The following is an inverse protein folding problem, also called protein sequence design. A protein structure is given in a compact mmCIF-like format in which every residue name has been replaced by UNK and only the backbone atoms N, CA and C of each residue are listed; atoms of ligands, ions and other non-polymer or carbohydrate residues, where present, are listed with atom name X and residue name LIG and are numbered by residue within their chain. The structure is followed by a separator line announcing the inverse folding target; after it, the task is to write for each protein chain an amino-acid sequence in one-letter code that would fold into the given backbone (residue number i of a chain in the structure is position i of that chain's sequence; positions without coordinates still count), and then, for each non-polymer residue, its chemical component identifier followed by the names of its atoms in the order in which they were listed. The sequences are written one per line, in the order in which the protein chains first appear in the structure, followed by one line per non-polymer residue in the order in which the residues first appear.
data_IF_139936157926
#
_entry.id   IF_139936157926
#
_cell.length_a   1.000
_cell.length_b   1.000
_cell.length_c   1.000
_cell.angle_alpha   90.00
_cell.angle_beta   90.00
_cell.angle_gamma   90.00
#
_symmetry.space_group_name_H-M   'P 1'
#
loop_
_entity.id
_entity.type
_entity.pdbx_description
1 polymer ?
#
# COMPACT_ATOMS: atom_id res chain seq x y z
N UNK A 1 20.93 33.87 -22.72
CA UNK A 1 21.36 33.83 -23.97
C UNK A 1 22.37 32.39 -23.94
N UNK A 2 22.75 32.06 -25.12
CA UNK A 2 23.31 30.76 -25.27
C UNK A 2 24.54 30.71 -24.78
N UNK A 3 25.80 29.19 -24.71
CA UNK A 3 26.90 29.79 -24.33
C UNK A 3 27.40 28.33 -25.13
N UNK A 4 28.18 28.14 -25.58
CA UNK A 4 29.01 27.03 -26.02
C UNK A 4 29.51 25.81 -25.08
N UNK A 5 29.16 24.58 -24.73
CA UNK A 5 29.84 24.11 -24.08
C UNK A 5 30.41 22.54 -24.04
N UNK A 6 31.16 22.65 -23.45
CA UNK A 6 32.05 21.16 -23.99
C UNK A 6 31.62 19.94 -23.94
N UNK A 7 31.22 18.81 -24.65
CA UNK A 7 30.94 17.91 -24.41
C UNK A 7 31.88 16.56 -24.68
N UNK A 8 31.99 15.41 -23.80
CA UNK A 8 32.77 14.11 -24.37
C UNK A 8 32.21 13.25 -24.20
N UNK A 9 31.91 12.81 -25.76
CA UNK A 9 30.19 11.31 -26.07
C UNK A 9 31.02 10.41 -26.39
N UNK A 10 31.05 9.37 -25.49
CA UNK A 10 31.25 8.07 -26.04
C UNK A 10 30.97 7.53 -27.56
N UNK A 11 31.99 7.22 -28.69
CA UNK A 11 31.65 6.87 -30.11
C UNK A 11 32.33 5.64 -30.39
N UNK A 12 31.63 4.79 -30.61
CA UNK A 12 32.22 2.90 -31.00
C UNK A 12 31.23 2.07 -30.99
N UNK A 13 31.28 1.30 -31.15
CA UNK A 13 30.58 -0.32 -31.11
C UNK A 13 31.10 -1.11 -30.01
N UNK A 14 30.10 -2.71 -30.03
CA UNK A 14 30.99 -3.76 -29.08
C UNK A 14 32.31 -4.48 -28.96
N UNK A 15 33.29 -3.30 -30.33
CA UNK A 15 34.83 -3.93 -29.79
C UNK A 15 35.72 -3.24 -29.47
N UNK A 16 35.77 -1.61 -30.23
CA UNK A 16 36.26 -0.61 -30.06
C UNK A 16 35.40 1.04 -29.27
N UNK A 17 36.29 1.88 -28.70
CA UNK A 17 35.73 3.25 -28.75
C UNK A 17 36.08 4.04 -27.85
N UNK A 18 36.00 5.35 -28.34
CA UNK A 18 36.59 6.70 -27.20
C UNK A 18 35.86 7.38 -27.31
N UNK A 19 36.03 8.60 -26.20
CA UNK A 19 35.45 9.98 -25.54
C UNK A 19 35.88 10.48 -27.07
N UNK A 20 34.88 11.29 -27.74
CA UNK A 20 35.13 12.23 -28.89
C UNK A 20 35.23 13.23 -28.36
N UNK A 21 35.36 14.80 -28.46
CA UNK A 21 35.14 16.08 -28.31
C UNK A 21 34.78 16.57 -29.09
N UNK A 22 33.23 17.41 -28.29
CA UNK A 22 32.47 18.28 -29.31
C UNK A 22 32.01 19.79 -28.35
N UNK A 23 31.75 20.96 -29.52
CA UNK A 23 31.89 21.86 -28.97
C UNK A 23 30.42 22.58 -29.45
N UNK A 24 29.32 22.84 -28.81
CA UNK A 24 28.03 22.67 -29.01
C UNK A 24 27.17 23.87 -28.06
N UNK A 25 26.38 24.72 -28.93
CA UNK A 25 25.59 25.72 -28.07
C UNK A 25 24.65 25.18 -27.58
N UNK A 26 24.42 25.35 -26.05
CA UNK A 26 23.31 25.53 -25.43
C UNK A 26 22.54 26.59 -24.96
N UNK A 27 21.42 26.35 -24.75
CA UNK A 27 20.37 27.56 -24.71
C UNK A 27 19.48 27.24 -23.37
N UNK A 28 18.69 27.98 -22.87
CA UNK A 28 18.11 27.92 -21.82
C UNK A 28 17.23 27.08 -21.89
N UNK A 29 16.93 26.45 -20.66
CA UNK A 29 16.15 25.47 -19.89
C UNK A 29 16.44 24.17 -21.19
N UNK A 30 17.14 23.90 -22.07
CA UNK A 30 17.69 22.69 -23.17
C UNK A 30 18.02 21.81 -21.43
N UNK A 31 17.67 20.35 -22.00
CA UNK A 31 18.27 19.09 -21.70
C UNK A 31 19.41 18.60 -22.14
N UNK A 32 19.88 17.63 -21.84
CA UNK A 32 21.30 16.56 -22.28
C UNK A 32 20.75 16.22 -23.41
N UNK A 33 19.77 15.50 -23.59
CA UNK A 33 18.92 15.28 -25.00
C UNK A 33 18.97 15.76 -26.09
N UNK A 34 18.41 17.00 -25.98
CA UNK A 34 18.13 18.00 -27.25
C UNK A 34 20.12 18.91 -27.12
N UNK A 35 21.25 18.60 -26.77
CA UNK A 35 22.57 18.72 -26.92
C UNK A 35 22.59 17.19 -28.10
N UNK A 36 22.61 16.45 -27.22
CA UNK A 36 22.90 15.48 -28.43
C UNK A 36 22.10 14.84 -29.55
N UNK A 37 20.62 15.76 -29.76
CA UNK A 37 19.89 15.62 -30.71
C UNK A 37 20.64 17.01 -31.83
N UNK A 38 21.12 18.19 -31.00
CA UNK A 38 21.83 18.97 -31.93
C UNK A 38 23.13 18.33 -32.49
N UNK A 39 24.02 17.62 -31.49
CA UNK A 39 25.32 17.19 -32.00
C UNK A 39 24.85 16.12 -33.37
N UNK A 40 23.74 15.77 -33.19
CA UNK A 40 23.41 14.25 -34.65
C UNK A 40 23.10 15.68 -35.60
N UNK A 41 22.24 16.40 -35.44
CA UNK A 41 21.66 17.60 -36.37
C UNK A 41 22.94 18.51 -37.73
N UNK A 42 24.35 18.34 -36.50
CA UNK A 42 25.05 19.48 -37.32
C UNK A 42 26.61 18.97 -37.29
N UNK A 43 26.87 17.95 -36.39
CA UNK A 43 28.23 17.76 -36.17
C UNK A 43 28.42 15.50 -36.53
N UNK A 44 27.48 15.07 -35.87
CA UNK A 44 27.88 13.21 -36.16
C UNK A 44 26.46 13.28 -36.73
N UNK A 45 25.95 12.64 -37.58
CA UNK A 45 24.50 12.59 -37.84
C UNK A 45 24.39 10.95 -37.74
N UNK A 46 25.44 10.11 -37.52
CA UNK A 46 25.40 8.88 -37.13
C UNK A 46 25.28 8.48 -35.87
N UNK A 47 25.72 9.37 -34.80
CA UNK A 47 25.51 9.44 -33.34
C UNK A 47 24.35 7.97 -32.63
N UNK A 48 24.14 7.20 -32.61
CA UNK A 48 23.56 6.34 -32.19
C UNK A 48 22.78 6.88 -30.39
N UNK A 49 22.02 7.24 -30.47
CA UNK A 49 21.41 7.14 -29.15
C UNK A 49 19.33 6.67 -29.45
N UNK A 50 19.18 5.82 -27.94
CA UNK A 50 17.50 5.84 -27.69
C UNK A 50 16.67 6.76 -27.16
N UNK A 51 15.82 7.46 -27.53
CA UNK A 51 14.51 8.15 -26.87
C UNK A 51 13.49 8.01 -27.69
N UNK A 52 12.67 8.73 -26.65
CA UNK A 52 11.08 8.30 -27.41
C UNK A 52 10.04 9.22 -26.53
N UNK A 53 9.86 9.37 -25.56
CA UNK A 53 8.27 10.34 -24.64
C UNK A 53 9.64 11.77 -24.76
N UNK A 54 10.61 12.16 -24.48
CA UNK A 54 10.85 13.44 -23.88
C UNK A 54 10.95 13.35 -22.66
N UNK A 55 9.96 13.36 -22.09
CA UNK A 55 9.30 13.26 -20.50
C UNK A 55 9.35 12.42 -19.58
N UNK A 56 10.63 11.95 -19.42
CA UNK A 56 11.03 11.06 -18.25
C UNK A 56 10.00 9.96 -18.19
N UNK A 57 9.08 9.61 -18.93
CA UNK A 57 8.18 8.49 -18.60
C UNK A 57 8.71 6.81 -19.46
N UNK A 58 9.73 6.76 -20.54
CA UNK A 58 9.65 5.74 -21.09
C UNK A 58 11.01 4.86 -20.70
N UNK A 59 12.16 5.61 -20.46
CA UNK A 59 13.40 4.82 -19.62
C UNK A 59 14.02 4.95 -20.47
N UNK A 60 13.60 5.30 -21.80
CA UNK A 60 14.62 4.64 -23.23
C UNK A 60 15.57 5.80 -23.21
N UNK A 61 15.69 6.85 -22.88
CA UNK A 61 17.26 7.66 -23.25
C UNK A 61 18.34 7.58 -21.63
N UNK A 62 18.00 6.29 -21.04
CA UNK A 62 19.27 6.19 -20.22
C UNK A 62 20.59 6.27 -20.76
N UNK A 63 21.35 7.12 -20.21
CA UNK A 63 22.77 6.63 -20.50
C UNK A 63 23.48 7.53 -19.00
N UNK A 64 24.88 7.18 -18.99
CA UNK A 64 26.12 8.26 -17.68
C UNK A 64 26.43 9.53 -18.27
N UNK A 65 25.94 10.33 -17.12
CA UNK A 65 26.29 11.59 -17.39
C UNK A 65 27.20 12.35 -16.38
N UNK A 66 28.03 12.75 -16.69
CA UNK A 66 29.55 12.64 -15.69
C UNK A 66 29.31 11.11 -14.48
N UNK A 67 29.73 10.30 -15.36
CA UNK A 67 29.62 8.72 -14.70
C UNK A 67 28.52 8.53 -13.82
N UNK A 68 27.53 9.47 -13.59
CA UNK A 68 26.18 8.93 -13.21
C UNK A 68 25.19 8.67 -14.13
N UNK A 69 24.58 7.43 -13.51
CA UNK A 69 23.35 7.05 -14.24
C UNK A 69 21.98 7.93 -14.39
N UNK A 70 21.56 8.82 -15.84
CA UNK A 70 20.52 9.70 -15.98
C UNK A 70 19.80 9.59 -17.15
N UNK A 71 18.35 9.54 -17.17
CA UNK A 71 17.66 10.11 -18.34
C UNK A 71 18.09 11.06 -18.87
N UNK A 72 18.70 11.41 -20.11
CA UNK A 72 19.05 12.31 -20.73
C UNK A 72 17.97 13.39 -20.81
N UNK A 73 16.71 12.78 -21.25
CA UNK A 73 15.86 14.34 -21.46
C UNK A 73 15.03 14.81 -19.68
N UNK A 74 15.76 14.11 -18.95
CA UNK A 74 15.28 14.95 -17.50
C UNK A 74 16.68 15.61 -16.86
N UNK A 75 18.01 15.26 -17.43
CA UNK A 75 19.30 16.09 -17.07
C UNK A 75 19.31 17.44 -17.73
N UNK A 76 18.82 18.56 -17.31
CA UNK A 76 18.96 19.90 -17.42
C UNK A 76 20.85 20.33 -17.42
N UNK A 77 20.65 20.84 -18.55
CA UNK A 77 21.71 21.84 -18.89
C UNK A 77 22.31 22.55 -17.86
N UNK A 78 21.02 23.79 -16.72
CA UNK A 78 21.84 24.27 -15.71
C UNK A 78 22.31 23.48 -14.35
N UNK A 79 22.52 22.20 -14.80
CA UNK A 79 23.17 21.50 -12.76
C UNK A 79 24.39 21.75 -13.29
N UNK A 80 24.96 22.19 -14.51
CA UNK A 80 26.45 21.82 -14.84
C UNK A 80 26.85 22.95 -14.95
N UNK A 81 27.97 23.74 -14.43
CA UNK A 81 28.65 25.14 -14.45
C UNK A 81 29.02 25.36 -16.27
N UNK A 82 28.83 26.33 -16.60
CA UNK A 82 28.69 26.68 -18.40
C UNK A 82 30.41 26.58 -18.88
N UNK A 83 31.43 26.14 -18.01
CA UNK A 83 33.33 25.57 -17.83
C UNK A 83 33.36 24.62 -17.63
N UNK A 84 32.58 23.74 -17.43
CA UNK A 84 32.58 21.97 -17.19
C UNK A 84 32.61 21.21 -18.27
N UNK A 85 33.10 20.25 -18.09
CA UNK A 85 33.36 19.36 -19.07
C UNK A 85 32.17 18.19 -19.46
N UNK A 86 31.19 18.32 -19.99
CA UNK A 86 29.93 17.08 -19.78
C UNK A 86 30.45 15.74 -20.31
N UNK A 87 30.57 15.05 -19.78
CA UNK A 87 30.60 13.49 -20.48
C UNK A 87 29.31 12.74 -20.65
N UNK A 88 29.86 12.17 -21.81
CA UNK A 88 28.05 11.07 -22.10
C UNK A 88 28.55 9.79 -22.20
N UNK A 89 28.26 8.85 -21.47
CA UNK A 89 28.87 7.46 -22.13
C UNK A 89 27.45 6.33 -21.46
N UNK A 90 27.59 5.13 -22.33
CA UNK A 90 26.60 3.75 -22.65
C UNK A 90 26.81 3.67 -21.49
N UNK A 91 25.56 3.07 -20.66
CA UNK A 91 25.32 2.46 -19.37
C UNK A 91 26.33 1.12 -19.32
N UNK A 92 27.15 1.34 -18.44
CA UNK A 92 28.31 0.43 -17.96
C UNK A 92 27.89 -0.89 -17.60
N UNK A 93 26.81 -1.22 -17.34
CA UNK A 93 25.96 -2.72 -16.96
C UNK A 93 26.12 -3.29 -18.09
N UNK A 94 25.92 -3.01 -19.22
CA UNK A 94 25.31 -3.71 -20.88
C UNK A 94 26.12 -3.52 -21.56
N UNK A 95 26.24 -4.51 -22.68
CA UNK A 95 26.93 -4.55 -23.39
C UNK A 95 26.84 -3.46 -24.58
N UNK A 96 27.41 -2.68 -25.18
CA UNK A 96 27.44 -1.83 -26.10
C UNK A 96 27.08 -2.38 -27.94
N UNK A 97 26.32 -1.78 -27.80
CA UNK A 97 26.01 -1.88 -29.48
C UNK A 97 26.32 -0.86 -30.50
N UNK A 98 26.18 -0.03 -29.81
CA UNK A 98 26.91 1.41 -30.93
C UNK A 98 26.76 2.44 -29.84
N UNK A 99 27.32 3.75 -29.90
CA UNK A 99 27.66 4.60 -29.23
C UNK A 99 26.89 5.07 -27.62
N UNK A 100 26.23 5.56 -27.55
CA UNK A 100 25.02 5.59 -26.20
C UNK A 100 24.18 4.69 -26.18
N UNK A 101 24.16 3.16 -27.03
CA UNK A 101 22.90 2.67 -27.16
C UNK A 101 23.43 1.02 -26.76
N UNK A 102 22.85 0.31 -25.65
CA UNK A 102 23.28 -0.74 -25.17
C UNK A 102 22.50 -1.93 -24.98
N UNK A 103 22.96 -3.31 -25.08
CA UNK A 103 21.47 -4.63 -24.74
C UNK A 103 21.37 -4.75 -23.45
N UNK A 104 20.33 -4.36 -23.64
CA UNK A 104 19.48 -4.44 -22.40
C UNK A 104 18.55 -6.10 -21.99
N UNK A 105 19.17 -6.59 -23.09
CA UNK A 105 17.97 -7.98 -23.20
C UNK A 105 18.39 -8.83 -21.85
N UNK A 106 19.14 -9.05 -20.73
CA UNK A 106 19.20 -9.45 -19.87
C UNK A 106 18.68 -9.03 -18.68
N UNK A 107 17.67 -7.89 -18.58
CA UNK A 107 16.92 -7.47 -18.12
C UNK A 107 15.18 -8.18 -18.41
N UNK A 108 15.11 -8.05 -19.82
CA UNK A 108 14.34 -9.04 -19.98
C UNK A 108 13.96 -10.08 -20.11
N UNK A 109 15.28 -10.89 -19.95
CA UNK A 109 15.45 -12.91 -19.51
C UNK A 109 15.07 -12.75 -17.74
N UNK A 110 15.41 -11.84 -17.37
CA UNK A 110 15.33 -11.63 -15.70
C UNK A 110 13.56 -11.55 -15.65
N UNK A 111 12.85 -10.27 -16.27
CA UNK A 111 11.66 -10.13 -16.20
C UNK A 111 10.59 -11.41 -16.22
N UNK A 112 11.65 -12.42 -17.45
CA UNK A 112 10.52 -13.49 -17.78
C UNK A 112 10.65 -14.83 -16.54
N UNK A 113 11.48 -14.30 -15.58
CA UNK A 113 12.28 -15.60 -14.49
C UNK A 113 11.39 -15.40 -13.53
N UNK A 114 10.66 -13.76 -13.14
CA UNK A 114 9.67 -13.78 -12.47
C UNK A 114 8.18 -14.34 -12.23
N UNK A 115 7.35 -15.36 -11.57
CA UNK A 115 6.39 -15.87 -12.21
C UNK A 115 5.49 -14.88 -11.71
N UNK A 116 4.39 -14.59 -12.35
CA UNK A 116 3.19 -13.93 -12.61
C UNK A 116 2.52 -14.20 -11.36
N UNK A 117 1.79 -13.05 -11.35
CA UNK A 117 0.73 -13.06 -9.53
C UNK A 117 -0.33 -14.49 -9.52
N UNK A 118 -0.31 -14.91 -8.48
CA UNK A 118 -0.75 -16.53 -8.40
C UNK A 118 -2.47 -16.81 -7.90
N UNK A 119 -3.25 -15.49 -7.60
CA UNK A 119 -4.68 -15.72 -6.60
C UNK A 119 -4.86 -17.06 -6.19
N UNK A 120 -5.63 -17.12 -5.15
CA UNK A 120 -6.03 -18.18 -4.39
C UNK A 120 -7.02 -18.73 -5.68
N UNK A 121 -7.24 -19.98 -5.61
CA UNK A 121 -8.17 -20.58 -6.10
C UNK A 121 -8.86 -20.81 -6.06
N UNK A 122 -10.20 -20.57 -5.21
CA UNK A 122 -11.47 -20.60 -5.09
C UNK A 122 -12.23 -18.72 -5.39
N UNK A 123 -11.11 -17.84 -5.67
CA UNK A 123 -11.44 -16.38 -6.09
C UNK A 123 -11.69 -16.17 -7.34
N UNK A 124 -12.94 -16.08 -7.99
CA UNK A 124 -13.41 -15.61 -9.35
C UNK A 124 -12.70 -14.24 -9.99
N UNK A 125 -12.68 -14.30 -11.25
CA UNK A 125 -11.90 -13.57 -12.16
C UNK A 125 -13.69 -11.93 -11.83
N UNK A 126 -12.61 -11.05 -11.53
CA UNK A 126 -12.94 -9.78 -10.83
C UNK A 126 -13.17 -9.80 -9.27
N UNK A 127 -13.03 -10.98 -8.94
CA UNK A 127 -13.05 -10.49 -6.79
C UNK A 127 -11.80 -10.33 -6.55
N UNK A 128 -10.59 -9.75 -6.91
CA UNK A 128 -9.22 -9.30 -6.80
C UNK A 128 -9.25 -7.96 -5.93
N UNK A 129 -9.98 -7.75 -5.17
CA UNK A 129 -9.90 -6.48 -4.04
C UNK A 129 -8.59 -6.63 -3.34
N UNK A 130 -8.15 -5.41 -3.15
CA UNK A 130 -7.43 -5.47 -2.33
C UNK A 130 -7.69 -4.03 -1.46
N UNK A 131 -7.53 -3.90 0.17
CA UNK A 131 -7.70 -3.10 1.13
C UNK A 131 -6.97 -1.81 0.64
N UNK A 132 -7.17 -0.12 0.99
CA UNK A 132 -6.48 0.45 0.43
C UNK A 132 -5.26 0.62 1.15
N UNK A 133 -4.76 -0.01 2.05
CA UNK A 133 -3.60 -0.14 2.94
C UNK A 133 -2.51 -0.65 2.14
N UNK A 134 -2.80 -1.90 1.69
CA UNK A 134 -2.35 -2.65 0.56
C UNK A 134 -1.78 -1.93 -0.57
N UNK A 135 -3.24 -1.64 -1.11
CA UNK A 135 -2.44 -0.42 -2.43
C UNK A 135 -1.25 0.77 -2.29
N UNK A 136 -1.39 1.18 -1.14
CA UNK A 136 -1.21 1.98 -0.13
C UNK A 136 0.72 1.72 -0.37
N UNK A 137 1.14 0.43 0.16
CA UNK A 137 1.85 -0.50 0.55
C UNK A 137 2.82 -0.50 -0.71
N UNK A 138 2.22 -1.49 -1.70
CA UNK A 138 2.61 -1.66 -3.30
C UNK A 138 2.82 -1.37 -4.05
N UNK A 139 1.98 -0.22 -4.00
CA UNK A 139 1.91 1.10 -5.38
C UNK A 139 2.52 1.80 -5.56
N UNK A 140 3.65 1.94 -4.79
CA UNK A 140 4.98 2.46 -5.12
C UNK A 140 6.20 2.34 -6.12
N UNK A 141 5.90 0.85 -6.44
CA UNK A 141 6.77 -0.35 -7.54
C UNK A 141 6.18 -0.06 -8.65
N UNK A 142 4.76 0.23 -8.76
CA UNK A 142 4.08 0.39 -10.03
C UNK A 142 4.65 1.21 -11.10
N UNK A 143 5.27 2.60 -10.12
CA UNK A 143 5.61 4.03 -10.95
C UNK A 143 7.45 3.76 -11.96
N UNK A 144 7.50 2.24 -11.46
CA UNK A 144 9.02 2.06 -12.77
C UNK A 144 8.63 2.02 -13.73
N UNK A 145 9.44 2.77 -14.63
CA UNK A 145 9.40 2.58 -16.23
C UNK A 145 10.51 2.28 -17.15
N UNK A 146 11.11 1.10 -15.86
CA UNK A 146 12.18 0.38 -16.67
C UNK A 146 13.04 0.70 -17.70
N UNK A 147 13.62 1.94 -16.86
CA UNK A 147 14.83 2.45 -17.23
C UNK A 147 16.45 1.89 -16.73
N UNK A 148 16.49 1.40 -15.98
CA UNK A 148 17.39 0.55 -15.62
C UNK A 148 18.58 1.34 -15.21
N UNK A 149 18.68 2.45 -15.08
CA UNK A 149 19.64 2.74 -14.14
C UNK A 149 19.67 2.33 -12.80
N UNK A 150 19.16 2.09 -12.17
CA UNK A 150 19.10 1.34 -11.26
C UNK A 150 19.95 0.05 -10.81
N UNK A 151 19.73 -1.09 -12.28
CA UNK A 151 20.90 -1.82 -12.82
C UNK A 151 21.94 -1.50 -12.91
N UNK A 152 22.21 0.06 -13.62
CA UNK A 152 23.19 0.48 -13.88
C UNK A 152 24.29 0.93 -12.87
N UNK A 153 23.64 1.42 -11.78
CA UNK A 153 24.43 1.74 -10.69
C UNK A 153 24.62 0.77 -9.79
N UNK A 154 24.35 -0.52 -9.67
CA UNK A 154 24.29 -1.30 -8.78
C UNK A 154 26.10 -2.27 -9.17
N UNK A 155 26.80 -2.17 -8.01
CA UNK A 155 28.13 -2.70 -8.45
C UNK A 155 28.48 -4.09 -8.40
N UNK A 156 27.11 -4.89 -7.52
CA UNK A 156 26.82 -6.29 -7.91
C UNK A 156 26.24 -6.60 -9.77
N UNK A 157 25.90 -5.70 -10.40
CA UNK A 157 25.75 -6.00 -11.63
C UNK A 157 26.75 -5.60 -12.53
N UNK A 158 26.80 -4.21 -11.87
CA UNK A 158 27.75 -3.48 -13.07
C UNK A 158 29.21 -4.32 -12.53
N UNK A 159 30.02 -4.40 -11.77
CA UNK A 159 31.52 -4.48 -11.44
C UNK A 159 31.73 -6.21 -11.53
N UNK A 160 30.54 -7.01 -11.66
CA UNK A 160 30.77 -8.76 -11.77
C UNK A 160 29.83 -9.57 -12.46
N UNK A 161 30.49 -9.32 -13.93
CA UNK A 161 29.81 -9.98 -14.73
C UNK A 161 28.49 -11.57 -14.29
N UNK A 162 29.83 -11.81 -13.65
CA UNK A 162 29.68 -13.43 -13.44
C UNK A 162 28.58 -13.81 -12.58
N UNK A 163 28.15 -12.55 -11.76
CA UNK A 163 26.92 -12.20 -10.95
C UNK A 163 25.57 -11.97 -11.44
N UNK A 164 25.94 -11.61 -12.74
CA UNK A 164 24.38 -11.84 -13.34
C UNK A 164 23.76 -13.20 -13.60
N UNK A 165 24.30 -14.06 -13.68
CA UNK A 165 23.87 -15.71 -13.57
C UNK A 165 22.95 -16.12 -12.64
N UNK A 166 23.15 -15.60 -11.08
CA UNK A 166 22.26 -15.91 -10.06
C UNK A 166 21.53 -14.55 -9.91
N UNK A 167 21.63 -13.34 -9.89
CA UNK A 167 21.52 -12.36 -9.15
C UNK A 167 20.64 -11.22 -10.28
N UNK A 168 19.23 -11.33 -9.92
CA UNK A 168 18.50 -10.58 -10.45
C UNK A 168 18.71 -9.37 -10.67
N UNK A 169 19.06 -8.65 -9.34
CA UNK A 169 18.91 -7.03 -9.61
C UNK A 169 18.09 -6.12 -8.86
N UNK A 170 18.39 -5.09 -8.38
CA UNK A 170 17.03 -3.92 -7.87
C UNK A 170 15.67 -3.61 -8.28
N UNK A 171 15.75 -3.87 -9.88
CA UNK A 171 14.63 -3.53 -11.04
C UNK A 171 13.63 -4.79 -10.53
N UNK A 172 14.10 -6.04 -10.46
CA UNK A 172 13.65 -7.11 -9.93
C UNK A 172 13.08 -7.27 -8.88
N UNK A 173 13.83 -6.86 -7.87
CA UNK A 173 13.56 -6.77 -6.37
C UNK A 173 12.00 -6.17 -5.64
N UNK A 174 12.05 -4.61 -6.43
CA UNK A 174 10.74 -4.17 -6.49
C UNK A 174 9.28 -5.00 -7.12
N UNK A 175 9.55 -5.69 -8.24
CA UNK A 175 8.60 -6.32 -8.98
C UNK A 175 8.69 -7.56 -7.73
N UNK A 176 9.02 -8.00 -7.36
CA UNK A 176 9.15 -8.59 -6.13
C UNK A 176 8.21 -8.88 -4.92
N UNK A 177 8.91 -7.95 -4.23
CA UNK A 177 8.34 -7.15 -3.41
C UNK A 177 6.62 -6.59 -3.83
N UNK A 178 5.95 -6.29 -4.68
CA UNK A 178 4.87 -6.20 -5.27
C UNK A 178 4.22 -6.91 -5.26
N UNK A 179 4.62 -8.19 -5.55
CA UNK A 179 4.03 -9.48 -5.47
C UNK A 179 3.78 -9.84 -4.04
N UNK A 180 5.21 -10.01 -3.54
CA UNK A 180 5.39 -10.27 -2.16
C UNK A 180 4.59 -9.74 -1.02
N UNK A 181 4.58 -8.71 -1.33
CA UNK A 181 3.13 -7.14 -0.52
C UNK A 181 1.86 -7.40 -0.79
N UNK A 182 1.34 -8.13 -1.96
CA UNK A 182 -0.02 -8.69 -2.21
C UNK A 182 -0.47 -9.55 -1.58
N UNK A 183 -1.62 -9.09 -0.95
CA UNK A 183 -2.43 -9.77 -0.25
C UNK A 183 -2.60 -11.44 -0.58
N UNK A 184 -3.64 -11.11 -2.34
CA UNK A 184 -3.82 -12.62 -2.56
C UNK A 184 -3.04 -13.46 -3.47
N UNK A 185 -1.35 -12.47 -3.81
CA UNK A 185 -1.09 -13.21 -3.99
C UNK A 185 0.10 -15.37 -3.19
N UNK A 186 -0.63 -16.43 -3.52
CA UNK A 186 -0.46 -17.16 -3.25
C UNK A 186 1.10 -17.82 -2.96
N UNK A 187 2.08 -17.12 -3.87
CA UNK A 187 3.38 -18.06 -3.81
C UNK A 187 4.23 -17.68 -2.99
N UNK A 188 5.03 -18.03 -2.60
CA UNK A 188 6.06 -17.80 -1.53
C UNK A 188 7.70 -17.03 -2.33
N UNK A 189 7.11 -15.79 -2.56
CA UNK A 189 7.91 -14.95 -3.68
C UNK A 189 9.30 -14.16 -2.53
N UNK A 190 9.73 -14.73 -1.09
CA UNK A 190 10.50 -14.91 -0.59
C UNK A 190 11.64 -15.88 -0.49
N UNK A 191 11.42 -17.21 -1.21
CA UNK A 191 11.71 -18.38 -0.97
C UNK A 191 12.73 -17.99 -2.72
N UNK A 192 11.63 -17.40 -3.40
CA UNK A 192 12.30 -16.95 -5.16
C UNK A 192 12.98 -16.06 -4.90
N UNK A 193 12.86 -14.58 -4.08
CA UNK A 193 14.19 -13.85 -4.03
C UNK A 193 14.94 -14.32 -3.69
N UNK A 194 15.38 -15.00 -3.01
CA UNK A 194 17.06 -15.52 -1.86
C UNK A 194 17.34 -16.75 -2.82
N UNK A 195 16.20 -17.57 -3.55
CA UNK A 195 17.13 -19.06 -3.83
C UNK A 195 17.44 -19.05 -5.24
N UNK A 196 16.54 -17.86 -6.06
CA UNK A 196 16.41 -18.01 -7.26
C UNK A 196 17.02 -16.25 -8.26
N UNK A 197 17.02 -15.54 -7.37
CA UNK A 197 16.91 -14.12 -7.72
C UNK A 197 18.20 -13.28 -6.70
N UNK A 198 18.93 -14.31 -6.16
CA UNK A 198 20.12 -13.80 -5.26
C UNK A 198 20.10 -12.54 -4.41
N UNK A 199 18.84 -12.35 -3.72
CA UNK A 199 18.59 -11.14 -2.51
C UNK A 199 20.08 -11.10 -1.47
N UNK A 200 20.05 -12.25 -0.97
CA UNK A 200 21.22 -12.10 -0.32
C UNK A 200 22.37 -11.44 -0.68
N UNK A 201 22.72 -11.69 -2.27
CA UNK A 201 24.05 -10.44 -2.36
C UNK A 201 23.89 -9.23 -2.82
N UNK A 202 22.68 -8.76 -2.60
CA UNK A 202 22.55 -7.31 -2.41
C UNK A 202 23.62 -6.92 -0.61
N UNK A 203 24.08 -5.63 -0.66
CA UNK A 203 25.01 -5.14 0.54
C UNK A 203 24.21 -3.70 1.09
N UNK A 204 22.87 -3.70 0.61
CA UNK A 204 22.13 -2.13 0.97
C UNK A 204 23.23 -0.87 0.78
N UNK A 205 23.50 -1.00 0.03
CA UNK A 205 24.47 0.40 -0.74
C UNK A 205 23.68 1.62 -1.01
N UNK A 206 22.17 1.66 -1.47
CA UNK A 206 21.49 2.44 -1.93
C UNK A 206 21.56 3.41 -3.01
N UNK A 207 22.49 2.57 -3.76
CA UNK A 207 22.89 3.72 -4.77
C UNK A 207 21.41 3.30 -5.75
N UNK A 208 20.67 2.09 -6.56
CA UNK A 208 19.40 2.15 -6.78
C UNK A 208 18.52 3.28 -6.56
N UNK A 209 18.79 3.34 -5.45
CA UNK A 209 17.29 4.07 -4.86
C UNK A 209 17.77 5.95 -5.36
N UNK A 210 18.95 6.10 -5.09
CA UNK A 210 19.86 7.41 -5.51
C UNK A 210 19.42 7.87 -7.05
N UNK A 211 19.33 6.87 -7.94
CA UNK A 211 19.29 6.91 -8.93
C UNK A 211 17.68 7.10 -9.38
N UNK A 212 17.14 6.89 -9.20
CA UNK A 212 16.00 6.39 -9.25
C UNK A 212 14.66 7.69 -9.60
N UNK A 213 14.70 7.77 -10.97
CA UNK A 213 13.91 9.06 -11.69
C UNK A 213 12.60 9.16 -10.99
N UNK A 214 11.76 8.08 -10.81
CA UNK A 214 10.42 8.06 -10.09
C UNK A 214 10.67 8.16 -8.28
N UNK A 215 11.74 8.03 -7.88
CA UNK A 215 12.25 8.33 -6.20
C UNK A 215 11.48 7.06 -5.70
N UNK A 216 11.56 5.64 -6.25
CA UNK A 216 10.93 4.68 -5.81
C UNK A 216 12.51 4.53 -4.83
N UNK A 217 11.88 4.22 -3.56
CA UNK A 217 13.21 3.62 -2.11
C UNK A 217 13.54 2.10 -2.35
N UNK A 218 13.77 2.31 -3.49
CA UNK A 218 14.09 0.67 -3.85
C UNK A 218 14.87 -0.21 -1.99
N UNK A 219 15.52 0.50 -1.76
CA UNK A 219 16.39 -0.38 -0.87
C UNK A 219 15.27 -0.41 0.08
N UNK A 220 14.99 0.58 0.86
CA UNK A 220 14.15 0.56 1.97
C UNK A 220 13.09 0.23 1.98
N UNK A 221 12.01 0.52 0.99
CA UNK A 221 10.82 -0.57 0.88
C UNK A 221 10.67 -1.49 0.32
N UNK A 222 11.57 -1.95 -0.11
CA UNK A 222 11.55 -3.47 -1.05
C UNK A 222 12.56 -4.41 -0.64
N UNK A 223 14.30 -3.95 -1.03
CA UNK A 223 14.80 -4.88 -0.32
C UNK A 223 15.12 -5.14 0.67
N UNK A 224 15.28 -4.18 1.83
CA UNK A 224 15.26 -4.29 3.38
C UNK A 224 13.85 -5.46 3.31
N UNK A 225 12.90 -4.89 3.34
CA UNK A 225 11.76 -5.58 4.11
C UNK A 225 11.94 -7.02 3.51
N UNK A 226 12.21 -7.31 2.16
CA UNK A 226 12.10 -8.91 1.85
C UNK A 226 13.48 -9.42 1.98
N UNK A 227 14.43 -8.81 3.09
CA UNK A 227 15.47 -9.18 3.26
C UNK A 227 14.95 -10.12 5.04
N UNK A 228 14.43 -8.43 5.72
CA UNK A 228 13.93 -9.24 7.19
C UNK A 228 12.84 -10.43 7.05
N UNK A 229 11.79 -10.48 6.23
CA UNK A 229 10.64 -11.21 6.24
C UNK A 229 11.75 -12.84 5.06
N UNK A 230 12.91 -12.56 5.06
CA UNK A 230 13.49 -14.38 4.36
C UNK A 230 14.36 -14.70 6.17
N UNK A 231 14.54 -13.87 6.79
CA UNK A 231 15.62 -14.08 8.14
C UNK A 231 14.10 -14.62 8.96
N UNK A 232 13.24 -14.07 8.99
CA UNK A 232 11.68 -14.30 9.88
C UNK A 232 11.06 -15.42 9.75
N UNK A 233 11.30 -16.08 8.47
CA UNK A 233 10.71 -17.30 7.85
C UNK A 233 11.56 -18.34 8.01
N UNK A 234 12.76 -18.03 8.08
CA UNK A 234 13.85 -19.50 7.87
C UNK A 234 14.81 -19.74 9.05
N UNK A 235 14.91 -18.40 10.17
CA UNK A 235 16.01 -18.55 11.10
C UNK A 235 15.31 -18.15 12.18
N UNK A 236 13.94 -17.59 12.33
CA UNK A 236 13.21 -17.27 13.68
C UNK A 236 12.59 -18.36 14.22
N UNK A 237 13.14 -19.18 14.97
CA UNK A 237 12.17 -20.20 15.61
C UNK A 237 10.81 -20.30 16.27
N UNK A 238 10.16 -18.77 16.66
CA UNK A 238 9.52 -18.26 17.28
C UNK A 238 8.45 -18.27 15.76
N UNK A 239 8.69 -18.06 15.13
CA UNK A 239 8.07 -17.87 13.66
C UNK A 239 7.46 -19.26 13.09
N UNK A 240 9.06 -19.96 12.77
CA UNK A 240 8.97 -21.47 12.49
C UNK A 240 7.80 -22.37 13.89
N UNK A 241 7.76 -22.04 14.87
CA UNK A 241 6.94 -22.75 15.55
C UNK A 241 5.65 -22.55 15.24
N UNK A 242 5.22 -21.04 15.34
CA UNK A 242 4.20 -20.72 14.82
C UNK A 242 3.25 -21.03 13.81
N UNK A 243 4.29 -20.96 12.22
CA UNK A 243 4.19 -21.51 10.76
C UNK A 243 3.63 -22.67 11.16
N UNK A 244 4.09 -23.51 12.04
CA UNK A 244 3.80 -25.43 12.43
C UNK A 244 2.34 -25.12 13.04
N UNK A 245 1.62 -23.95 13.82
CA UNK A 245 0.33 -24.19 14.43
C UNK A 245 -0.37 -23.89 13.38
N UNK A 246 -1.75 -24.53 13.18
CA UNK A 246 -2.59 -24.64 12.25
C UNK A 246 -3.32 -22.62 12.24
N UNK A 247 -3.20 -22.15 11.67
CA UNK A 247 -3.40 -20.91 11.44
C UNK A 247 -4.79 -20.73 10.52
N UNK A 248 -5.07 -21.85 10.02
CA UNK A 248 -5.78 -21.49 8.82
C UNK A 248 -7.29 -21.87 9.01
N UNK A 249 -8.43 -21.94 10.03
CA UNK A 249 -9.52 -21.41 10.25
C UNK A 249 -9.61 -19.93 10.42
N UNK A 250 -9.13 -19.27 11.34
CA UNK A 250 -9.31 -17.55 11.76
C UNK A 250 -9.07 -16.84 10.55
N UNK A 251 -7.93 -17.11 9.80
CA UNK A 251 -7.03 -16.50 8.45
C UNK A 251 -8.38 -16.49 7.46
N UNK A 252 -8.96 -17.87 7.41
CA UNK A 252 -10.41 -18.23 6.34
C UNK A 252 -11.31 -17.15 6.41
N UNK A 253 -11.87 -17.25 8.01
CA UNK A 253 -13.06 -16.69 8.29
C UNK A 253 -12.90 -15.09 8.45
N UNK A 254 -11.78 -14.31 8.58
CA UNK A 254 -10.84 -13.42 8.44
C UNK A 254 -11.41 -12.68 6.67
N UNK A 255 -11.21 -13.31 6.27
CA UNK A 255 -10.37 -13.47 4.30
C UNK A 255 -12.01 -13.14 3.89
N UNK A 256 -12.83 -14.65 4.08
CA UNK A 256 -14.48 -14.37 3.53
C UNK A 256 -15.15 -12.98 4.17
N UNK A 257 -14.79 -12.81 5.39
CA UNK A 257 -15.39 -11.73 5.73
C UNK A 257 -15.00 -10.10 4.91
N UNK A 258 -13.48 -9.66 4.73
CA UNK A 258 -13.21 -8.94 3.56
C UNK A 258 -13.50 -9.24 2.17
N UNK A 259 -13.66 -10.34 1.64
CA UNK A 259 -13.88 -10.64 0.81
C UNK A 259 -15.67 -10.25 0.23
N UNK A 260 -16.40 -9.32 1.46
CA UNK A 260 -17.97 -9.40 1.83
C UNK A 260 -18.29 -10.47 1.77
N UNK A 261 -18.19 -11.66 1.49
CA UNK A 261 -18.86 -12.99 1.98
C UNK A 261 -19.04 -13.34 3.14
N UNK A 262 -20.06 -12.40 4.22
CA UNK A 262 -20.38 -12.37 5.48
C UNK A 262 -20.80 -13.85 5.82
N UNK A 263 -21.62 -14.11 5.14
CA UNK A 263 -22.11 -16.01 5.82
C UNK A 263 -21.25 -16.85 5.49
N UNK A 264 -20.61 -17.00 4.99
CA UNK A 264 -18.95 -17.70 5.08
C UNK A 264 -18.33 -17.72 6.07
N UNK A 265 -17.98 -16.36 6.16
CA UNK A 265 -17.36 -15.70 7.30
C UNK A 265 -17.98 -16.06 8.87
N UNK A 266 -19.11 -16.28 8.95
CA UNK A 266 -19.75 -16.42 10.10
C UNK A 266 -19.85 -18.67 10.09
N UNK A 267 -20.25 -18.89 9.26
CA UNK A 267 -19.74 -20.25 9.06
C UNK A 267 -18.37 -20.77 9.77
N UNK A 268 -17.63 -19.93 9.13
CA UNK A 268 -16.21 -20.67 9.09
C UNK A 268 -15.75 -20.53 11.00
N UNK A 269 -16.23 -18.68 11.10
CA UNK A 269 -15.98 -18.77 12.57
C UNK A 269 -16.42 -19.84 13.94
N UNK A 270 -17.94 -19.95 13.53
CA UNK A 270 -18.57 -20.74 14.39
C UNK A 270 -17.43 -22.08 14.41
N UNK A 271 -17.36 -22.35 12.82
CA UNK A 271 -16.63 -23.92 12.93
C UNK A 271 -15.97 -23.99 14.05
N UNK A 272 -14.20 -22.84 13.81
CA UNK A 272 -13.71 -22.42 14.83
C UNK A 272 -13.67 -22.11 16.18
N UNK A 273 -14.88 -21.61 16.24
CA UNK A 273 -15.33 -21.79 18.04
C UNK A 273 -16.09 -22.97 18.57
N UNK A 274 -16.37 -23.88 18.02
CA UNK A 274 -16.72 -25.17 17.96
C UNK A 274 -15.14 -26.05 18.66
N UNK A 275 -14.61 -26.03 17.89
CA UNK A 275 -13.04 -26.58 18.17
C UNK A 275 -12.01 -26.05 18.97
N UNK A 276 -12.59 -24.64 19.31
CA UNK A 276 -11.74 -23.80 20.68
C UNK A 276 -12.78 -22.74 20.75
N UNK A 277 -13.53 -22.91 21.80
CA UNK A 277 -14.59 -21.20 22.25
C UNK A 277 -13.61 -19.80 22.69
N UNK A 278 -12.31 -20.61 22.91
CA UNK A 278 -11.38 -19.36 23.32
C UNK A 278 -10.82 -18.50 22.76
N UNK A 279 -11.48 -18.87 20.99
CA UNK A 279 -10.35 -18.51 19.85
C UNK A 279 -10.82 -16.45 19.78
N UNK A 280 -9.37 -16.12 20.59
CA UNK A 280 -9.86 -14.49 20.11
C UNK A 280 -10.24 -13.96 18.55
N UNK A 281 -9.01 -14.54 17.37
CA UNK A 281 -9.04 -13.66 15.83
C UNK A 281 -11.16 -14.76 15.86
N UNK A 282 -11.30 -15.67 15.76
CA UNK A 282 -12.45 -16.34 15.03
C UNK A 282 -13.69 -15.70 16.16
N UNK A 283 -13.64 -15.46 17.94
CA UNK A 283 -14.58 -14.43 18.17
C UNK A 283 -14.53 -13.24 17.61
N UNK A 284 -13.75 -12.20 17.14
CA UNK A 284 -13.98 -11.31 16.66
C UNK A 284 -14.05 -10.97 14.92
N UNK A 285 -13.95 -12.21 14.10
CA UNK A 285 -14.64 -12.41 12.95
C UNK A 285 -16.26 -12.70 12.99
N UNK A 286 -16.34 -13.47 14.26
CA UNK A 286 -17.86 -13.82 13.68
C UNK A 286 -18.62 -12.44 14.97
N UNK A 287 -18.15 -11.43 15.61
CA UNK A 287 -18.81 -10.30 15.58
C UNK A 287 -19.14 -9.20 14.69
N UNK A 288 -17.60 -9.26 13.72
CA UNK A 288 -17.99 -8.43 12.42
C UNK A 288 -18.67 -8.83 11.64
N UNK A 289 -18.98 -10.46 11.20
CA UNK A 289 -20.43 -11.02 10.35
C UNK A 289 -21.52 -10.78 11.04
N UNK A 290 -21.13 -10.87 12.58
CA UNK A 290 -22.96 -10.29 12.50
C UNK A 290 -23.27 -8.76 13.30
N UNK A 291 -22.58 -8.22 13.12
CA UNK A 291 -22.41 -6.54 12.97
C UNK A 291 -23.08 -6.55 11.20
N UNK A 292 -22.66 -7.27 9.99
CA UNK A 292 -22.66 -6.74 8.82
C UNK A 292 -23.95 -7.28 8.60
N UNK A 293 -24.40 -8.34 9.17
CA UNK A 293 -25.70 -8.88 8.60
C UNK A 293 -27.24 -8.39 9.81
N UNK A 294 -26.38 -7.16 10.18
CA UNK A 294 -27.41 -6.32 11.42
C UNK A 294 -28.13 -6.86 12.82
N UNK A 295 -27.11 -7.93 13.05
CA UNK A 295 -28.02 -8.90 14.10
C UNK A 295 -26.75 -7.92 15.59
N UNK A 296 -27.11 -7.37 15.78
CA UNK A 296 -25.94 -6.69 16.67
C UNK A 296 -26.01 -6.74 18.19
N UNK A 297 -27.11 -7.28 18.64
CA UNK A 297 -27.35 -8.10 20.05
C UNK A 297 -26.57 -9.72 19.88
N UNK A 298 -26.69 -9.82 19.07
CA UNK A 298 -25.77 -11.66 18.66
C UNK A 298 -24.31 -11.08 18.53
N UNK A 299 -23.97 -10.51 17.69
CA UNK A 299 -22.85 -9.56 17.83
C UNK A 299 -22.62 -9.09 19.08
N UNK A 300 -22.99 -7.93 20.51
CA UNK A 300 -22.98 -8.05 21.43
C UNK A 300 -22.86 -9.12 22.30
N UNK A 301 -23.06 -10.14 22.15
CA UNK A 301 -23.40 -11.13 23.43
C UNK A 301 -22.22 -12.27 22.88
N UNK A 302 -21.35 -11.65 21.50
CA UNK A 302 -19.83 -12.73 20.75
C UNK A 302 -19.07 -11.46 21.70
N UNK A 303 -18.82 -9.97 21.53
CA UNK A 303 -18.21 -9.26 22.13
C UNK A 303 -17.96 -9.59 23.61
N UNK A 304 -19.03 -9.78 24.48
CA UNK A 304 -19.04 -10.34 25.84
C UNK A 304 -17.80 -11.57 25.85
N UNK A 305 -18.53 -12.31 25.36
CA UNK A 305 -17.33 -13.58 25.06
C UNK A 305 -15.94 -13.05 25.24
N UNK A 306 -15.55 -12.13 23.75
CA UNK A 306 -14.51 -11.54 23.31
C UNK A 306 -13.64 -11.10 24.69
N UNK A 307 -14.63 -9.85 25.41
CA UNK A 307 -13.82 -9.29 26.47
C UNK A 307 -13.39 -10.61 27.67
N UNK A 308 -14.40 -11.76 28.21
CA UNK A 308 -13.61 -12.36 29.05
C UNK A 308 -12.52 -13.08 28.68
N UNK A 309 -12.04 -13.67 27.45
CA UNK A 309 -11.21 -14.24 27.09
C UNK A 309 -10.20 -13.52 26.19
N UNK A 310 -10.29 -12.22 26.52
CA UNK A 310 -9.01 -10.85 26.12
C UNK A 310 -7.96 -11.07 26.87
N UNK A 311 -6.66 -11.69 26.08
CA UNK A 311 -5.69 -11.62 27.01
C UNK A 311 -5.29 -10.48 27.86
N UNK A 312 -3.94 -10.95 28.65
CA UNK A 312 -3.43 -9.73 29.29
C UNK A 312 -2.72 -8.43 28.67
N UNK A 313 -2.93 -8.53 27.44
CA UNK A 313 -2.12 -7.57 26.45
C UNK A 313 -3.15 -6.11 26.27
N UNK A 314 -2.91 -5.29 26.99
CA UNK A 314 -3.84 -3.64 27.01
C UNK A 314 -4.66 -3.49 26.27
N UNK A 315 -4.08 -2.99 24.71
CA UNK A 315 -4.57 -3.30 23.43
C UNK A 315 -5.78 -4.09 22.90
N UNK A 316 -5.29 -5.11 23.71
CA UNK A 316 -6.39 -6.36 23.04
C UNK A 316 -7.68 -6.55 23.81
N UNK A 317 -7.51 -6.25 25.28
CA UNK A 317 -8.39 -5.81 26.10
C UNK A 317 -9.29 -5.07 25.85
N UNK A 318 -8.85 -3.81 25.75
CA UNK A 318 -8.94 -2.20 25.03
C UNK A 318 -10.06 -2.16 23.74
N UNK A 319 -9.66 -3.18 22.65
CA UNK A 319 -10.32 -3.47 21.46
C UNK A 319 -11.19 -3.75 21.85
N UNK A 320 -11.41 -5.39 22.38
CA UNK A 320 -12.46 -6.07 23.07
C UNK A 320 -13.60 -5.18 23.48
N UNK A 321 -12.95 -4.42 24.76
CA UNK A 321 -13.88 -3.82 25.47
C UNK A 321 -15.05 -2.21 24.56
N UNK A 322 -14.06 -1.81 23.95
CA UNK A 322 -14.69 -0.89 22.46
C UNK A 322 -15.34 -1.16 21.77
N UNK A 323 -15.13 -2.53 21.31
CA UNK A 323 -15.97 -3.37 19.96
C UNK A 323 -17.09 -3.71 21.04
N UNK A 324 -17.21 -4.59 21.55
CA UNK A 324 -18.60 -4.91 22.59
C UNK A 324 -19.49 -3.56 22.82
N UNK A 325 -18.81 -2.76 23.17
CA UNK A 325 -19.83 -1.39 24.05
C UNK A 325 -20.27 -0.78 22.20
N UNK A 326 -19.52 -0.43 21.42
CA UNK A 326 -20.17 -0.40 19.85
C UNK A 326 -21.06 -1.31 19.65
N UNK A 327 -21.69 -2.57 19.79
CA UNK A 327 -22.39 -3.63 19.56
C UNK A 327 -23.34 -3.51 20.58
N UNK A 328 -23.27 -3.19 21.66
CA UNK A 328 -24.68 -2.93 22.60
C UNK A 328 -25.21 -1.35 22.30
N UNK A 329 -24.66 -0.73 21.86
CA UNK A 329 -24.83 0.85 21.60
C UNK A 329 -26.04 0.84 20.18
N UNK A 330 -25.40 -0.25 19.32
CA UNK A 330 -26.14 -0.96 18.08
C UNK A 330 -27.14 -1.27 18.05
N UNK A 331 -27.21 -2.48 19.20
CA UNK A 331 -28.38 -3.50 19.59
C UNK A 331 -29.30 -1.91 20.00
N UNK A 332 -28.44 -1.35 20.87
CA UNK A 332 -30.42 -0.42 21.51
C UNK A 332 -30.93 0.70 20.44
N UNK A 333 -29.75 1.22 19.72
CA UNK A 333 -30.27 1.72 18.39
C UNK A 333 -31.55 1.39 17.17
N UNK A 334 -31.34 -0.13 17.33
CA UNK A 334 -31.89 -0.75 16.03
C UNK A 334 -32.81 -1.05 16.96
N UNK A 335 -33.17 -0.80 18.30
CA UNK A 335 -34.26 -1.11 19.16
C UNK A 335 -34.20 -3.28 19.13
N UNK A 336 -33.23 -3.73 18.68
CA UNK A 336 -33.29 -4.80 19.23
C UNK A 336 -32.57 -5.53 20.91
N UNK A 337 -32.22 -3.93 21.55
CA UNK A 337 -32.20 -4.22 22.95
C UNK A 337 -32.88 -3.31 23.85
N UNK A 338 -33.36 -2.89 25.18
CA UNK A 338 -33.90 -1.79 25.60
C UNK A 338 -32.64 -1.35 26.48
N UNK A 339 -32.99 0.17 26.08
CA UNK A 339 -31.47 0.85 26.59
C UNK A 339 -31.09 0.51 28.38
N UNK A 340 -32.63 0.78 28.87
CA UNK A 340 -32.44 0.75 30.15
C UNK A 340 -32.36 -1.01 31.05
N UNK A 341 -32.24 -2.05 30.14
CA UNK A 341 -31.15 -3.11 30.34
C UNK A 341 -30.15 -3.44 30.34
N UNK A 342 -29.23 -2.77 29.70
CA UNK A 342 -27.96 -2.81 28.93
C UNK A 342 -26.96 -1.18 29.58
N UNK A 343 -28.06 -0.08 29.90
CA UNK A 343 -27.03 0.86 30.71
C UNK A 343 -25.92 1.04 31.12
N UNK A 344 -26.14 0.57 32.31
CA UNK A 344 -25.48 -0.09 33.52
C UNK A 344 -23.81 -0.80 33.12
N UNK A 345 -24.14 -1.92 32.16
CA UNK A 345 -22.94 -2.61 31.57
C UNK A 345 -22.01 -1.70 30.06
N UNK A 346 -22.76 -0.89 29.21
CA UNK A 346 -22.40 0.23 28.18
C UNK A 346 -21.63 1.48 29.45
N UNK A 347 -22.08 1.70 30.26
CA UNK A 347 -21.26 2.45 31.25
C UNK A 347 -19.89 1.76 31.49
N UNK A 348 -20.00 0.82 32.35
CA UNK A 348 -19.20 0.07 32.74
C UNK A 348 -17.96 -0.56 31.69
N UNK A 349 -18.48 -0.92 30.49
CA UNK A 349 -17.46 -1.40 29.92
C UNK A 349 -16.67 -0.11 28.50
N UNK A 350 -17.45 1.03 28.37
CA UNK A 350 -16.65 2.49 28.20
C UNK A 350 -15.70 3.05 29.25
N UNK A 351 -16.19 2.91 30.14
CA UNK A 351 -15.33 3.26 31.39
C UNK A 351 -14.05 2.19 31.95
N UNK A 352 -13.98 1.09 31.56
CA UNK A 352 -13.12 0.15 31.51
C UNK A 352 -12.08 0.67 29.81
N UNK A 353 -12.82 0.79 29.15
CA UNK A 353 -11.85 0.88 28.04
C UNK A 353 -10.97 2.41 27.72
N UNK A 354 -11.64 3.48 28.60
CA UNK A 354 -11.18 4.57 28.49
C UNK A 354 -10.22 4.31 29.82
N UNK A 355 -10.10 3.65 30.75
CA UNK A 355 -8.80 3.48 31.80
C UNK A 355 -7.76 2.98 31.18
N UNK A 356 -8.11 2.33 29.70
CA UNK A 356 -6.30 1.55 29.15
C UNK A 356 -6.18 1.84 27.86
N UNK A 357 -6.97 3.51 27.48
CA UNK A 357 -6.81 4.00 26.44
C UNK A 357 -5.32 5.41 27.04
N UNK A 358 -4.62 5.19 25.84
CA UNK A 358 -3.08 6.36 26.04
C UNK A 358 -3.88 7.60 25.85
N UNK A 359 -5.05 7.12 24.62
CA UNK A 359 -4.69 8.88 23.84
C UNK A 359 -6.35 8.76 23.55
N UNK A 360 -7.14 10.18 23.53
CA UNK A 360 -8.56 10.40 23.76
C UNK A 360 -9.42 9.97 22.61
N UNK A 361 -8.36 9.86 21.79
CA UNK A 361 -9.40 9.82 20.29
C UNK A 361 -9.70 8.48 19.55
N UNK A 362 -9.12 7.13 20.16
CA UNK A 362 -10.18 6.51 20.16
C UNK A 362 -11.02 5.46 20.40
N UNK A 363 -11.67 6.27 20.75
CA UNK A 363 -13.21 5.49 21.45
C UNK A 363 -14.09 7.19 20.97
N UNK A 364 -13.35 7.68 20.45
CA UNK A 364 -14.53 8.84 19.64
C UNK A 364 -15.85 8.72 19.28
N UNK A 365 -15.70 7.55 18.05
CA UNK A 365 -16.73 6.46 17.50
C UNK A 365 -18.01 5.88 18.23
N UNK A 366 -16.95 5.19 19.47
CA UNK A 366 -17.97 5.21 20.54
C UNK A 366 -19.04 5.88 21.46
N UNK A 367 -18.20 7.14 21.37
CA UNK A 367 -18.83 8.22 22.43
C UNK A 367 -19.98 9.24 21.39
N UNK A 368 -19.69 8.99 20.38
CA UNK A 368 -20.27 9.71 19.49
C UNK A 368 -21.49 8.59 19.48
N UNK A 369 -22.12 7.43 19.07
CA UNK A 369 -22.90 6.38 19.20
C UNK A 369 -23.32 6.79 20.97
N UNK A 370 -22.28 6.49 21.87
CA UNK A 370 -23.10 6.21 22.99
C UNK A 370 -24.22 7.67 23.63
N UNK A 371 -23.33 9.20 22.80
CA UNK A 371 -24.60 10.29 23.05
C UNK A 371 -25.55 10.37 22.13
N UNK A 372 -25.33 9.93 20.98
CA UNK A 372 -26.75 9.75 20.10
C UNK A 372 -27.69 8.80 20.53
N UNK A 373 -27.55 8.00 21.29
CA UNK A 373 -28.29 6.87 21.76
C UNK A 373 -29.19 7.39 22.73
N UNK A 374 -28.42 8.62 23.48
CA UNK A 374 -29.12 9.12 24.96
C UNK A 374 -29.83 10.64 24.46
N UNK A 375 -29.83 10.73 23.59
CA UNK A 375 -30.43 12.52 22.96
C UNK A 375 -29.75 13.30 22.55
N UNK A 376 -28.15 13.54 22.99
CA UNK A 376 -27.25 13.95 23.17
C UNK A 376 -26.54 14.52 21.86
N UNK A 377 -27.60 15.33 21.04
CA UNK A 377 -27.01 15.42 19.67
C UNK A 377 -26.01 16.18 19.47
N UNK A 378 -25.65 17.00 20.30
CA UNK A 378 -24.72 18.28 19.56
C UNK A 378 -23.23 17.87 20.09
N UNK A 379 -23.21 17.31 21.30
CA UNK A 379 -22.00 16.24 21.73
C UNK A 379 -21.58 14.52 20.74
N UNK A 380 -22.97 14.41 19.80
CA UNK A 380 -23.14 13.24 19.48
C UNK A 380 -22.14 13.51 18.13
N UNK A 381 -22.32 15.16 17.42
CA UNK A 381 -21.74 15.35 16.52
C UNK A 381 -20.49 15.64 16.66
N UNK A 382 -20.27 16.58 17.76
CA UNK A 382 -19.02 16.58 17.91
C UNK A 382 -17.95 15.65 18.25
N UNK A 383 -18.08 14.43 18.70
CA UNK A 383 -17.82 13.11 19.01
C UNK A 383 -17.64 12.56 17.20
N UNK A 384 -18.34 12.38 16.67
CA UNK A 384 -18.35 12.16 15.20
C UNK A 384 -17.14 12.76 14.28
N UNK A 385 -17.15 14.07 14.54
CA UNK A 385 -16.07 14.87 13.51
C UNK A 385 -14.93 14.21 14.01
N UNK A 386 -14.73 14.26 15.12
CA UNK A 386 -13.20 13.73 15.70
C UNK A 386 -12.76 12.43 15.33
N UNK A 387 -13.77 11.58 15.60
CA UNK A 387 -13.49 10.47 14.64
C UNK A 387 -13.37 9.95 13.39
N UNK A 388 -13.90 10.84 12.41
CA UNK A 388 -13.99 10.78 11.41
C UNK A 388 -12.63 11.21 10.68
N UNK A 389 -12.10 12.50 11.48
CA UNK A 389 -10.71 12.71 11.53
C UNK A 389 -9.39 11.94 11.75
N UNK A 390 -9.93 11.00 12.79
CA UNK A 390 -8.57 9.79 12.97
C UNK A 390 -9.12 8.33 12.35
N UNK A 391 -9.79 8.22 11.73
CA UNK A 391 -10.59 7.11 10.95
C UNK A 391 -9.86 6.70 9.61
N UNK A 392 -8.92 5.40 9.65
CA UNK A 392 -8.15 5.54 8.41
C UNK A 392 -9.39 3.44 8.32
N UNK A 393 -9.61 2.83 8.84
CA UNK A 393 -10.52 1.96 8.33
C UNK A 393 -11.39 2.98 7.72
N UNK A 394 -12.02 2.11 6.64
CA UNK A 394 -13.03 2.06 5.72
C UNK A 394 -14.69 1.75 6.22
N UNK A 395 -14.59 1.06 7.15
CA UNK A 395 -16.08 0.44 7.71
C UNK A 395 -16.03 1.27 9.03
N UNK A 396 -15.28 1.13 9.79
CA UNK A 396 -15.49 2.52 10.91
C UNK A 396 -16.07 3.61 11.03
N UNK A 397 -15.32 4.23 9.36
CA UNK A 397 -15.57 5.77 9.07
C UNK A 397 -16.74 5.80 8.59
N UNK A 398 -17.19 4.76 7.84
CA UNK A 398 -18.80 4.93 7.60
C UNK A 398 -19.78 4.42 8.24
N UNK A 399 -19.34 3.70 9.37
CA UNK A 399 -20.28 3.86 10.54
C UNK A 399 -20.52 5.34 11.65
N UNK A 400 -19.34 5.42 11.84
CA UNK A 400 -18.95 6.99 12.09
C UNK A 400 -19.83 7.94 11.37
N UNK A 401 -19.94 7.74 10.03
CA UNK A 401 -20.80 8.97 9.43
C UNK A 401 -22.58 8.74 9.23
N UNK A 402 -22.58 7.61 9.60
CA UNK A 402 -23.94 7.82 9.53
C UNK A 402 -24.31 7.74 11.10
N UNK A 403 -23.59 7.89 12.55
CA UNK A 403 -23.73 8.24 13.61
C UNK A 403 -23.66 10.36 13.18
N UNK A 404 -22.86 10.61 12.49
CA UNK A 404 -22.85 12.05 12.20
C UNK A 404 -23.82 12.40 11.70
N UNK A 405 -24.82 11.48 10.44
CA UNK A 405 -25.61 11.95 9.38
C UNK A 405 -26.96 12.02 10.38
N UNK A 406 -26.85 11.18 11.37
CA UNK A 406 -27.97 10.82 12.51
C UNK A 406 -28.43 12.13 13.91
N UNK A 407 -27.12 12.40 14.06
CA UNK A 407 -27.11 13.86 14.70
C UNK A 407 -27.42 15.11 14.16
N UNK A 408 -26.68 15.32 13.52
CA UNK A 408 -27.12 16.44 12.46
C UNK A 408 -28.24 16.49 11.54
N UNK A 409 -29.03 15.75 11.20
CA UNK A 409 -30.58 15.36 10.62
C UNK A 409 -31.56 15.92 12.23
N UNK A 410 -31.04 15.11 13.69
CA UNK A 410 -31.68 15.21 14.64
C UNK A 410 -31.53 17.22 15.42
N UNK A 411 -30.83 17.96 14.55
CA UNK A 411 -30.45 18.76 14.72
C UNK A 411 -31.01 19.99 13.50
N UNK A 412 -31.68 19.54 12.78
CA UNK A 412 -32.40 20.04 11.49
C UNK A 412 -31.30 20.34 10.65
N UNK A 413 -29.55 19.72 10.53
CA UNK A 413 -29.05 20.75 9.56
C UNK A 413 -29.08 19.20 8.12
N UNK A 414 -30.22 19.45 7.79
CA UNK A 414 -30.70 18.38 6.83
C UNK A 414 -29.14 18.01 5.35
N UNK A 415 -28.61 19.03 4.93
CA UNK A 415 -27.72 19.16 4.11
C UNK A 415 -26.73 18.24 4.31
N UNK A 416 -26.16 19.10 5.45
CA UNK A 416 -25.02 17.89 5.69
C UNK A 416 -25.32 16.73 6.65
N UNK A 417 -26.52 16.38 6.78
CA UNK A 417 -26.45 14.76 7.22
C UNK A 417 -26.74 14.29 5.91
N UNK A 418 -27.53 14.76 4.50
CA UNK A 418 -27.30 14.24 3.98
C UNK A 418 -26.23 13.95 2.68
N UNK A 419 -25.18 14.52 3.13
CA UNK A 419 -23.62 14.79 2.81
C UNK A 419 -23.06 13.48 3.21
N UNK A 420 -22.95 13.37 4.65
CA UNK A 420 -22.40 12.37 5.53
C UNK A 420 -23.14 11.03 5.30
N UNK A 421 -24.14 10.80 4.92
CA UNK A 421 -25.23 9.60 4.38
C UNK A 421 -24.96 8.98 3.47
N UNK A 422 -24.24 10.04 2.57
CA UNK A 422 -24.14 9.71 0.74
C UNK A 422 -22.55 9.58 1.00
N UNK A 423 -22.07 9.97 1.59
CA UNK A 423 -20.07 9.57 1.89
C UNK A 423 -20.31 8.33 2.78
N UNK A 424 -20.70 7.78 3.36
CA UNK A 424 -20.87 6.12 4.33
C UNK A 424 -21.43 5.33 3.39
N UNK A 425 -22.95 5.43 2.18
CA UNK A 425 -23.01 4.42 1.11
C UNK A 425 -21.91 4.54 0.14
N UNK A 426 -20.88 6.10 -0.12
CA UNK A 426 -20.02 5.42 -1.46
C UNK A 426 -18.62 4.64 -0.53
N UNK A 427 -18.50 4.36 0.68
CA UNK A 427 -17.57 3.80 1.77
C UNK A 427 -18.40 2.48 2.05
N UNK A 428 -19.23 1.85 2.29
CA UNK A 428 -19.60 0.83 2.84
C UNK A 428 -21.50 0.86 2.33
N UNK A 429 -21.69 0.59 0.81
CA UNK A 429 -23.07 0.72 0.50
C UNK A 429 -24.20 -0.61 0.89
N UNK A 430 -23.56 -1.87 1.69
CA UNK A 430 -24.30 -2.19 2.23
C UNK A 430 -24.02 -1.61 4.11
N UNK A 431 -24.21 -1.26 4.89
CA UNK A 431 -23.64 -1.21 6.02
C UNK A 431 -24.99 -1.05 6.31
N UNK A 432 -25.26 -1.84 7.66
CA UNK A 432 -26.64 -2.13 8.02
C UNK A 432 -26.82 -1.46 9.12
N UNK A 433 -26.29 -0.60 8.91
CA UNK A 433 -27.20 0.99 10.18
C UNK A 433 -27.69 2.08 8.88
N UNK A 434 -27.47 1.69 7.46
CA UNK A 434 -28.07 2.93 6.67
C UNK A 434 -29.82 2.62 6.41
N UNK A 435 -29.99 1.18 6.76
CA UNK A 435 -31.79 0.73 6.99
C UNK A 435 -32.69 1.75 7.86
N UNK A 436 -31.94 1.84 9.03
CA UNK A 436 -32.53 2.84 10.08
C UNK A 436 -33.07 4.51 9.85
N UNK A 437 -31.60 4.90 9.15
CA UNK A 437 -31.55 6.28 8.94
C UNK A 437 -32.22 6.94 7.99
N UNK A 438 -32.30 5.79 6.34
CA UNK A 438 -33.17 6.39 5.47
C UNK A 438 -34.88 6.23 6.14
N UNK A 439 -35.37 5.78 6.83
CA UNK A 439 -36.81 5.68 7.73
C UNK A 439 -36.81 7.14 8.19
N UNK A 440 -35.95 7.41 8.90
CA UNK A 440 -36.35 8.62 10.23
C UNK A 440 -35.94 10.22 8.77
N UNK A 441 -35.16 9.83 7.79
CA UNK A 441 -34.77 11.09 6.93
C UNK A 441 -36.12 11.35 6.16
N UNK A 442 -37.09 10.06 5.68
CA UNK A 442 -37.93 9.96 4.64
C UNK A 442 -39.41 10.82 5.57
N UNK A 443 -39.63 10.17 7.08
CA UNK A 443 -40.46 10.66 7.83
C UNK A 443 -40.20 12.42 7.78
N UNK A 444 -38.91 12.99 8.07
CA UNK A 444 -38.95 14.44 8.20
C UNK A 444 -39.51 14.98 7.37
N UNK A 445 -39.24 14.69 5.81
CA UNK A 445 -39.41 15.09 4.60
C UNK A 445 -40.39 15.34 3.73
N UNK A 446 -41.77 14.38 4.57
CA UNK A 446 -43.07 14.11 4.83
C UNK A 446 -43.82 15.54 5.54
N UNK A 447 -43.12 16.02 6.44
CA UNK A 447 -43.43 17.01 7.27
C UNK A 447 -42.80 18.47 7.72
N UNK A 448 -42.12 18.58 6.80
CA UNK A 448 -41.07 20.27 6.10
C UNK A 448 -42.14 20.85 5.13
#
# INVERSE_FOLDING_TARGET
MGYDARFKVWRGDATDGDLEDFTVEVNEGEVVLDIIHRLQATQTPDLAVRWNCKAGKCGSCSAEVNGKPRLLCMTRMSTFAEDEVVSVTPLRAFPVVKDLVTDVSFNYEKARQVPAFAPPSDLALGEYRMDQLDVERSQEFRKCIECFLCQDTCHVVRDHEENKASFAGPRFFIRLAELDMHPLDVRDRKREAQETHGLGMCNITKCCTEVCPEHIKITDNAIVPMKERVVDTRYDPLVWLGSKIPRRAGVAASRSLHSGDVTTAEGQARDRLRQKPTDSSALATLQQALHAQARFAEAAETGRSRVEHAGRARAARQAALAAYTWELLCAVESGQLELDGVEDEIATTLQQAQRLTSTGTVLSGTHALHHLVHGRLAEAVEHSREAIVWDRDRVTRADDLVTLSEGLAGLGESEEAASALSESQSLWPDNPRLAGVRSNLDDMNVHG
#
